data_IF_905257163496
#
_entry.id   IF_905257163496
#
_cell.length_a   1.000
_cell.length_b   1.000
_cell.length_c   1.000
_cell.angle_alpha   90.00
_cell.angle_beta   90.00
_cell.angle_gamma   90.00
#
_symmetry.space_group_name_H-M   'P 1'
#
loop_
_entity.id
_entity.type
_entity.pdbx_description
1 polymer ?
#
# COMPACT_ATOMS: atom_id res chain seq x y z
N UNK A 1 -0.41 -9.88 17.53
CA UNK A 1 -0.40 -11.04 16.63
C UNK A 1 0.63 -12.03 17.18
N UNK A 2 0.23 -13.41 17.13
CA UNK A 2 1.55 -14.36 17.01
C UNK A 2 2.31 -14.17 15.83
N UNK A 3 3.14 -14.33 15.58
CA UNK A 3 3.78 -14.30 14.47
C UNK A 3 4.42 -15.20 13.87
N UNK A 4 3.76 -16.67 14.39
CA UNK A 4 4.08 -17.86 13.96
C UNK A 4 3.23 -18.03 12.86
N UNK A 5 3.82 -18.23 12.23
CA UNK A 5 2.77 -18.53 10.46
C UNK A 5 1.63 -17.14 9.63
N UNK A 6 2.69 -16.09 9.53
CA UNK A 6 2.10 -14.95 8.63
C UNK A 6 2.57 -15.48 6.92
N UNK A 7 1.51 -15.18 6.69
CA UNK A 7 1.08 -15.52 5.19
C UNK A 7 0.91 -14.11 4.42
N UNK A 8 1.52 -13.80 3.74
CA UNK A 8 1.01 -12.18 3.11
C UNK A 8 1.23 -12.20 1.79
N UNK A 9 0.03 -11.08 1.39
CA UNK A 9 0.24 -10.92 -0.01
C UNK A 9 0.45 -9.15 -0.24
N UNK A 10 1.55 -9.13 -1.31
CA UNK A 10 2.14 -7.30 -1.38
C UNK A 10 1.42 -7.37 -2.65
N UNK A 11 0.67 -6.06 -2.87
CA UNK A 11 0.32 -5.67 -4.41
C UNK A 11 1.64 -4.82 -4.76
N UNK A 12 1.81 -5.11 -6.46
CA UNK A 12 3.12 -3.97 -6.74
C UNK A 12 4.41 -4.18 -6.10
N UNK A 13 4.57 -5.66 -5.75
CA UNK A 13 6.09 -6.32 -5.20
C UNK A 13 7.08 -6.28 -6.29
N UNK A 14 6.76 -6.43 -7.34
CA UNK A 14 7.80 -6.38 -8.89
C UNK A 14 8.91 -5.50 -8.68
N UNK A 15 8.78 -4.13 -7.55
CA UNK A 15 9.91 -3.18 -7.46
C UNK A 15 9.61 -2.04 -6.51
N UNK A 16 10.19 -0.87 -6.44
CA UNK A 16 9.96 -0.33 -5.58
C UNK A 16 9.72 -0.57 -3.85
N UNK A 17 8.81 0.08 -3.23
CA UNK A 17 8.67 0.13 -1.91
C UNK A 17 8.02 -1.50 -2.13
N UNK A 18 7.31 -1.78 -2.07
CA UNK A 18 6.40 -3.01 -2.70
C UNK A 18 7.36 -4.65 -2.88
N UNK A 19 8.69 -4.57 -3.28
CA UNK A 19 9.72 -5.25 -3.48
C UNK A 19 10.37 -5.28 -1.95
N UNK A 20 10.28 -4.07 -1.45
CA UNK A 20 11.31 -4.08 -0.30
C UNK A 20 10.24 -4.53 0.96
N UNK A 21 9.27 -4.36 1.06
CA UNK A 21 8.28 -5.13 2.01
C UNK A 21 7.85 -6.17 2.06
N UNK A 22 8.12 -6.97 0.54
CA UNK A 22 8.07 -8.36 0.37
C UNK A 22 9.42 -9.10 0.97
N UNK A 23 10.63 -8.53 0.68
CA UNK A 23 11.53 -8.86 0.85
C UNK A 23 12.06 -8.98 2.29
N UNK A 24 11.32 -7.80 3.19
CA UNK A 24 11.04 -7.84 4.69
C UNK A 24 10.43 -8.38 5.39
N UNK A 25 9.39 -9.30 4.83
CA UNK A 25 8.92 -9.94 4.93
C UNK A 25 9.21 -11.26 5.30
N UNK A 26 9.69 -12.01 3.94
CA UNK A 26 10.72 -13.11 4.09
C UNK A 26 11.60 -13.08 5.04
N UNK A 27 12.29 -12.01 5.16
CA UNK A 27 13.34 -12.02 6.77
C UNK A 27 12.54 -12.23 7.34
N UNK A 28 11.59 -11.94 7.94
CA UNK A 28 10.62 -11.96 9.19
C UNK A 28 10.12 -13.54 9.13
N UNK A 29 10.37 -14.42 8.19
CA UNK A 29 10.06 -15.95 7.73
C UNK A 29 8.36 -15.79 7.49
N UNK A 30 7.96 -14.53 6.90
CA UNK A 30 7.07 -15.17 6.48
C UNK A 30 6.40 -15.51 5.09
N UNK A 31 5.34 -16.35 4.63
CA UNK A 31 5.19 -16.67 3.61
C UNK A 31 4.56 -15.41 2.36
N UNK A 32 5.40 -15.27 1.19
CA UNK A 32 5.40 -14.00 0.38
C UNK A 32 4.58 -14.68 -0.74
N UNK A 33 2.89 -13.82 -0.75
CA UNK A 33 2.60 -13.75 -2.47
C UNK A 33 2.88 -12.57 -3.15
N UNK A 34 3.61 -11.92 -3.88
CA UNK A 34 4.67 -11.07 -4.57
C UNK A 34 3.21 -10.87 -5.99
N UNK A 35 2.08 -10.03 -5.62
CA UNK A 35 1.57 -9.63 -6.57
C UNK A 35 1.91 -8.14 -8.08
N UNK A 36 1.85 -9.00 -8.79
CA UNK A 36 2.02 -8.07 -9.99
C UNK A 36 1.55 -8.09 -11.15
N UNK A 37 0.86 -6.81 -12.42
CA UNK A 37 0.31 -7.50 -13.58
C UNK A 37 1.44 -8.39 -14.09
N UNK A 38 2.36 -8.21 -14.25
CA UNK A 38 3.26 -9.31 -14.82
C UNK A 38 4.22 -9.81 -13.73
N UNK A 39 3.65 -11.22 -12.99
CA UNK A 39 4.80 -12.01 -12.33
C UNK A 39 5.75 -12.12 -12.59
N UNK A 40 6.18 -12.35 -13.76
CA UNK A 40 7.29 -12.73 -14.61
C UNK A 40 8.70 -11.75 -14.44
N UNK A 41 8.20 -10.54 -13.95
CA UNK A 41 8.70 -9.14 -13.55
C UNK A 41 9.16 -9.41 -11.98
N UNK A 42 9.46 -10.29 -11.08
CA UNK A 42 9.39 -10.12 -9.78
C UNK A 42 10.62 -11.36 -10.16
N UNK A 43 11.48 -10.12 -9.25
CA UNK A 43 12.73 -10.83 -9.60
C UNK A 43 13.39 -11.11 -7.68
N UNK A 44 12.62 -11.48 -6.67
CA UNK A 44 13.01 -11.52 -5.70
C UNK A 44 12.99 -13.19 -5.41
N UNK A 45 13.63 -14.06 -4.74
CA UNK A 45 13.65 -15.22 -4.53
C UNK A 45 12.75 -15.66 -3.35
N UNK A 46 12.25 -16.41 -3.61
CA UNK A 46 11.53 -17.11 -2.15
C UNK A 46 9.94 -17.25 -1.84
N UNK A 47 9.79 -15.62 -2.95
CA UNK A 47 8.38 -15.55 -2.84
C UNK A 47 7.18 -16.30 -3.44
N UNK A 48 6.14 -16.42 -3.64
CA UNK A 48 5.36 -17.10 -4.85
C UNK A 48 4.73 -15.47 -5.69
N UNK A 49 5.36 -15.70 -7.01
CA UNK A 49 4.67 -14.57 -7.86
C UNK A 49 3.31 -15.24 -7.91
N UNK A 50 2.42 -14.15 -8.07
CA UNK A 50 1.23 -14.17 -8.66
C UNK A 50 0.43 -13.27 -9.32
N UNK A 51 0.08 -13.38 -10.75
CA UNK A 51 -0.82 -12.25 -11.50
C UNK A 51 -1.45 -11.63 -10.61
N UNK A 52 -1.46 -10.44 -10.11
CA UNK A 52 -2.42 -9.55 -10.14
C UNK A 52 -2.36 -7.75 -10.48
N UNK A 53 -3.65 -7.69 -11.52
CA UNK A 53 -4.01 -6.07 -11.58
C UNK A 53 -5.01 -6.24 -10.57
N UNK A 54 -4.69 -4.53 -9.53
CA UNK A 54 -5.85 -4.44 -8.94
C UNK A 54 -7.06 -3.43 -9.03
N UNK A 55 -7.06 -3.17 -10.52
CA UNK A 55 -8.15 -2.75 -11.41
C UNK A 55 -8.50 -2.97 -12.10
N UNK A 56 -8.66 -4.59 -12.41
CA UNK A 56 -8.98 -5.72 -12.61
C UNK A 56 -10.19 -6.70 -11.50
N UNK A 57 -11.21 -6.88 -11.75
CA UNK A 57 -12.00 -7.38 -10.60
C UNK A 57 -11.52 -9.16 -10.97
N UNK A 58 -11.31 -9.72 -12.00
CA UNK A 58 -11.24 -11.03 -12.42
C UNK A 58 -10.10 -11.46 -12.15
N UNK A 59 -8.92 -10.64 -11.92
CA UNK A 59 -7.60 -10.75 -11.94
C UNK A 59 -7.67 -10.67 -9.81
N UNK A 60 -8.06 -9.83 -9.49
CA UNK A 60 -8.28 -9.79 -8.03
C UNK A 60 -9.02 -10.85 -7.59
N UNK A 61 -10.06 -11.57 -8.09
CA UNK A 61 -10.59 -12.66 -7.60
C UNK A 61 -9.71 -13.62 -7.78
N UNK A 62 -9.03 -13.99 -9.12
CA UNK A 62 -8.42 -15.22 -8.80
C UNK A 62 -7.18 -15.35 -8.05
N UNK A 63 -6.69 -13.90 -7.75
CA UNK A 63 -5.59 -14.05 -6.63
C UNK A 63 -5.79 -13.96 -5.28
N UNK A 64 -7.38 -13.83 -4.64
CA UNK A 64 -7.88 -13.98 -3.42
C UNK A 64 -7.78 -15.77 -3.78
N UNK A 65 -8.23 -16.65 -4.34
CA UNK A 65 -8.74 -18.24 -5.15
C UNK A 65 -7.20 -18.50 -4.64
N UNK A 66 -5.78 -17.97 -5.61
CA UNK A 66 -4.25 -18.42 -5.42
C UNK A 66 -4.20 -18.52 -3.99
N UNK A 67 -4.32 -17.14 -2.98
CA UNK A 67 -3.68 -16.82 -2.17
C UNK A 67 -4.49 -16.92 -0.94
N UNK A 68 -5.36 -18.67 -0.97
CA UNK A 68 -6.22 -18.22 0.46
C UNK A 68 -5.84 -18.52 1.42
N UNK A 69 -4.60 -18.60 1.92
CA UNK A 69 -3.82 -18.50 3.12
C UNK A 69 -3.09 -17.52 3.84
N UNK A 70 -4.17 -16.21 3.41
CA UNK A 70 -3.81 -14.62 3.16
C UNK A 70 -3.47 -14.43 5.16
N UNK A 71 -3.06 -13.46 5.56
CA UNK A 71 -3.75 -13.62 6.93
C UNK A 71 -2.69 -11.81 6.97
N UNK A 72 -2.02 -11.92 6.21
CA UNK A 72 -1.48 -10.04 6.17
C UNK A 72 -1.57 -9.48 4.58
N UNK A 73 -2.37 -8.82 4.28
CA UNK A 73 -2.32 -7.80 2.82
C UNK A 73 -1.65 -6.35 2.97
N UNK A 74 -1.04 -6.39 1.92
CA UNK A 74 -0.44 -5.19 1.78
C UNK A 74 -0.75 -4.23 0.56
N UNK A 75 -1.53 -3.22 0.78
CA UNK A 75 -2.29 -2.73 -0.81
C UNK A 75 -1.26 -1.46 -1.05
N UNK A 76 0.04 -2.06 -1.82
CA UNK A 76 1.17 -0.83 -2.17
C UNK A 76 0.87 -0.10 -3.87
N UNK A 77 0.42 -0.91 -4.22
CA UNK A 77 0.48 -0.96 -6.32
C UNK A 77 -0.26 0.57 -6.25
N UNK A 78 0.55 0.86 -7.22
CA UNK A 78 -0.13 2.34 -7.34
C UNK A 78 0.66 2.96 -8.60
N UNK A 79 0.54 4.41 -8.92
CA UNK A 79 0.80 4.71 -10.27
C UNK A 79 1.16 6.61 -9.73
N UNK A 80 1.91 7.32 -10.88
CA UNK A 80 1.82 8.87 -10.64
C UNK A 80 2.05 9.38 -12.03
N UNK A 81 0.79 9.64 -12.60
CA UNK A 81 0.66 10.10 -13.42
C UNK A 81 0.94 12.00 -13.71
N UNK A 82 1.27 12.44 -12.08
CA UNK A 82 1.79 14.11 -12.33
C UNK A 82 0.29 14.82 -12.83
N UNK A 83 -0.69 14.00 -12.84
CA UNK A 83 -1.96 14.68 -13.92
C UNK A 83 -2.28 16.46 -12.70
N UNK A 84 -2.32 17.43 -13.38
CA UNK A 84 -2.81 18.31 -13.04
C UNK A 84 -4.87 18.27 -13.38
N UNK A 85 -4.95 18.90 -12.11
CA UNK A 85 -6.64 18.36 -12.06
C UNK A 85 -7.52 19.65 -13.33
N UNK A 86 -7.11 20.46 -13.73
CA UNK A 86 -7.24 21.23 -14.34
C UNK A 86 -7.05 22.00 -15.54
N UNK A 87 -5.87 20.82 -15.96
CA UNK A 87 -5.23 20.85 -17.98
C UNK A 87 -4.96 19.67 -18.08
N UNK A 88 -5.28 18.79 -16.71
CA UNK A 88 -4.40 17.55 -17.40
C UNK A 88 -5.53 16.61 -18.06
N UNK A 89 -4.81 15.11 -18.64
CA UNK A 89 -5.88 14.63 -19.09
C UNK A 89 -6.63 13.98 -18.37
N UNK A 90 -7.53 14.29 -18.52
CA UNK A 90 -8.70 13.16 -17.60
C UNK A 90 -8.44 11.71 -17.45
N UNK A 91 -8.49 11.21 -18.40
CA UNK A 91 -8.08 9.82 -18.55
C UNK A 91 -6.87 9.50 -17.04
N UNK A 92 -5.97 10.45 -17.35
CA UNK A 92 -5.41 10.69 -15.90
C UNK A 92 -5.78 10.88 -14.46
N UNK A 93 -5.94 11.42 -14.57
CA UNK A 93 -7.20 11.81 -13.30
C UNK A 93 -8.02 10.90 -13.00
N UNK A 94 -8.29 10.30 -13.95
CA UNK A 94 -8.98 8.49 -13.75
C UNK A 94 -8.18 7.83 -13.11
N UNK A 95 -7.39 7.10 -14.10
CA UNK A 95 -6.23 6.08 -13.83
C UNK A 95 -6.04 6.28 -12.49
N UNK A 96 -5.12 7.28 -11.59
CA UNK A 96 -5.06 7.65 -10.26
C UNK A 96 -6.03 7.19 -9.36
N UNK A 97 -7.53 7.68 -9.80
CA UNK A 97 -8.87 7.41 -8.72
C UNK A 97 -9.07 5.69 -8.77
N UNK A 98 -8.82 5.45 -10.14
CA UNK A 98 -8.82 3.68 -10.42
C UNK A 98 -7.76 2.83 -9.69
N UNK A 99 -6.72 3.68 -9.60
CA UNK A 99 -5.79 2.86 -8.95
C UNK A 99 -5.51 3.05 -7.11
N UNK A 100 -5.71 4.09 -7.08
CA UNK A 100 -5.48 4.20 -5.51
C UNK A 100 -6.38 3.97 -4.82
N UNK A 101 -7.75 4.75 -5.27
CA UNK A 101 -8.75 4.49 -4.30
C UNK A 101 -9.88 2.65 -4.44
N UNK A 102 -10.55 3.02 -6.27
CA UNK A 102 -11.30 1.60 -6.86
C UNK A 102 -10.12 -0.08 -6.43
N UNK A 103 -9.21 0.32 -6.89
CA UNK A 103 -7.80 -0.73 -7.02
C UNK A 103 -8.11 -1.43 -5.62
N UNK A 104 -7.27 -0.47 -4.43
CA UNK A 104 -7.30 -0.68 -3.18
C UNK A 104 -8.60 -1.07 -2.26
N UNK A 105 -9.60 -0.92 -2.65
CA UNK A 105 -11.04 -1.16 -2.13
C UNK A 105 -11.28 -2.38 -2.82
N UNK A 106 -10.91 -2.90 -4.12
CA UNK A 106 -11.43 -4.22 -4.77
C UNK A 106 -10.35 -5.24 -4.23
N UNK A 107 -9.53 -4.97 -4.01
CA UNK A 107 -8.18 -5.83 -3.21
C UNK A 107 -8.76 -6.57 -1.78
N UNK A 108 -8.97 -4.81 -1.31
CA UNK A 108 -9.41 -4.94 0.32
C UNK A 108 -10.63 -6.33 0.42
N UNK A 109 -11.59 -5.98 -0.47
CA UNK A 109 -12.97 -6.53 -0.42
C UNK A 109 -12.73 -7.99 -0.92
N UNK A 110 -11.68 -8.30 -1.86
CA UNK A 110 -11.58 -9.37 -1.76
C UNK A 110 -10.79 -10.23 -0.60
N UNK A 111 -9.95 -9.96 -0.25
CA UNK A 111 -9.11 -10.37 0.66
C UNK A 111 -9.77 -10.58 2.29
N UNK A 112 -10.76 -9.49 2.80
CA UNK A 112 -11.07 -9.56 3.97
C UNK A 112 -11.92 -10.78 4.04
N UNK A 113 -12.71 -11.89 3.29
CA UNK A 113 -12.89 -12.86 3.86
C UNK A 113 -11.89 -13.83 4.11
N UNK A 114 -10.95 -13.71 2.82
CA UNK A 114 -9.54 -14.63 2.98
C UNK A 114 -8.91 -14.64 4.41
N UNK A 115 -8.93 -13.32 5.17
CA UNK A 115 -8.46 -13.44 6.43
C UNK A 115 -9.19 -13.54 7.43
N UNK A 116 -10.23 -12.89 7.08
CA UNK A 116 -10.99 -14.10 8.49
C UNK A 116 -11.11 -15.12 8.60
N UNK A 117 -11.62 -15.92 7.33
CA UNK A 117 -11.26 -17.38 7.34
C UNK A 117 -10.36 -17.84 8.02
N UNK A 118 -9.04 -17.24 7.72
CA UNK A 118 -7.58 -17.75 8.31
C UNK A 118 -7.56 -17.49 9.73
N UNK A 119 -9.03 -16.47 10.58
CA UNK A 119 -8.49 -16.73 12.04
C UNK A 119 -8.77 -15.16 12.30
N UNK A 120 -8.66 -14.08 11.59
CA UNK A 120 -8.12 -12.78 11.51
C UNK A 120 -6.28 -12.36 10.73
N UNK A 121 -6.52 -11.12 11.14
CA UNK A 121 -5.25 -10.61 10.65
C UNK A 121 -4.79 -8.69 10.57
N UNK A 122 -3.85 -8.76 9.76
CA UNK A 122 -3.91 -7.44 9.15
C UNK A 122 -3.54 -6.77 7.58
N UNK A 123 -3.91 -5.05 7.38
CA UNK A 123 -4.08 -4.68 6.03
C UNK A 123 -3.40 -3.31 6.44
N UNK A 124 -2.12 -3.48 5.28
CA UNK A 124 -1.16 -2.25 5.08
C UNK A 124 -1.79 -1.09 4.14
N UNK A 125 -1.93 0.07 4.24
CA UNK A 125 -2.19 0.19 3.41
C UNK A 125 -1.18 1.94 2.70
N UNK A 126 -0.37 1.63 1.63
CA UNK A 126 0.27 2.54 1.24
C UNK A 126 -0.02 4.01 1.43
N UNK A 127 0.46 5.15 1.63
CA UNK A 127 -0.12 6.29 1.46
C UNK A 127 1.24 7.56 1.44
N UNK A 128 0.62 8.90 1.02
CA UNK A 128 1.68 9.73 0.60
C UNK A 128 1.72 10.68 1.43
N UNK A 129 2.39 11.61 2.18
CA UNK A 129 2.49 12.65 2.32
C UNK A 129 1.04 13.99 1.58
N UNK A 130 1.09 13.58 0.28
CA UNK A 130 0.14 14.34 -0.64
C UNK A 130 -1.16 13.50 -0.03
N UNK A 131 -1.49 12.95 0.66
CA UNK A 131 -2.94 12.63 1.58
C UNK A 131 -3.60 13.86 2.09
N UNK A 132 -2.53 14.98 2.08
CA UNK A 132 -2.67 15.89 3.18
C UNK A 132 -2.10 17.57 2.74
N UNK A 133 -0.82 17.14 1.97
CA UNK A 133 -0.43 18.22 0.94
C UNK A 133 -0.78 18.12 -0.52
N UNK A 134 -1.55 19.41 -1.07
CA UNK A 134 -2.02 19.33 -2.81
C UNK A 134 -1.37 20.11 -3.72
N UNK A 135 -0.01 19.65 -4.22
CA UNK A 135 0.70 20.39 -4.94
C UNK A 135 -0.42 20.67 -6.13
N UNK A 136 -0.77 21.38 -7.14
CA UNK A 136 -1.08 21.59 -8.34
C UNK A 136 -0.87 20.65 -9.33
N UNK A 137 1.02 20.54 -9.48
CA UNK A 137 1.40 19.31 -9.97
C UNK A 137 1.10 18.01 -9.92
N UNK A 138 0.20 17.37 -8.46
CA UNK A 138 0.02 16.19 -8.35
C UNK A 138 -1.16 16.23 -7.58
N UNK A 139 -2.05 17.55 -8.20
CA UNK A 139 -3.61 17.55 -7.56
C UNK A 139 -4.41 15.97 -8.05
N UNK A 140 -4.65 15.08 -8.92
CA UNK A 140 -4.76 14.07 -9.36
C UNK A 140 -4.43 13.22 -8.52
N UNK A 141 -3.17 12.90 -8.12
CA UNK A 141 -2.42 12.03 -7.18
C UNK A 141 -2.87 12.09 -5.83
N UNK A 142 -2.74 13.58 -5.25
CA UNK A 142 -2.86 14.30 -4.19
C UNK A 142 -4.76 13.83 -3.65
N UNK A 143 -5.66 14.01 -4.22
CA UNK A 143 -7.06 13.46 -4.65
C UNK A 143 -7.46 11.82 -4.72
N UNK A 144 -6.50 11.49 -5.36
CA UNK A 144 -6.86 9.84 -5.00
C UNK A 144 -6.01 9.00 -3.60
N UNK A 145 -4.55 9.52 -2.87
CA UNK A 145 -4.43 9.54 -1.74
C UNK A 145 -4.79 9.91 -0.85
N UNK A 146 -5.67 11.05 -0.36
CA UNK A 146 -6.81 11.67 0.29
C UNK A 146 -8.03 10.55 0.38
N UNK A 147 -8.77 10.92 -0.55
CA UNK A 147 -9.83 9.48 -0.78
C UNK A 147 -9.51 8.13 -0.21
N UNK A 148 -8.57 7.55 -0.92
CA UNK A 148 -7.55 6.23 0.04
C UNK A 148 -7.73 6.58 1.33
N UNK A 149 -7.38 7.02 2.10
CA UNK A 149 -7.04 7.75 3.16
C UNK A 149 -8.12 7.55 4.40
N UNK A 150 -9.42 8.48 3.51
CA UNK A 150 -10.64 8.82 3.98
C UNK A 150 -11.09 7.10 4.24
N UNK A 151 -10.72 6.00 3.19
CA UNK A 151 -11.67 4.97 3.13
C UNK A 151 -10.96 4.34 3.94
N UNK A 152 -9.65 4.12 4.18
CA UNK A 152 -8.69 3.89 5.55
C UNK A 152 -9.27 3.71 6.64
N UNK A 153 -9.90 4.66 7.01
CA UNK A 153 -9.99 4.89 8.50
C UNK A 153 -11.37 4.40 8.66
N UNK A 154 -12.07 4.72 7.28
CA UNK A 154 -13.83 3.98 7.78
C UNK A 154 -13.67 2.42 7.77
N UNK A 155 -13.02 1.52 7.22
CA UNK A 155 -12.94 0.54 7.01
C UNK A 155 -11.82 -0.10 8.29
N UNK A 156 -11.17 0.58 8.66
CA UNK A 156 -10.51 0.25 10.07
C UNK A 156 -11.61 0.20 11.21
N UNK A 157 -12.33 0.88 11.44
CA UNK A 157 -13.67 0.78 12.10
C UNK A 157 -14.45 -0.44 11.82
N UNK A 158 -15.05 -0.45 10.68
CA UNK A 158 -15.84 -1.77 10.53
C UNK A 158 -15.05 -3.54 10.44
N UNK A 159 -13.69 -3.25 10.17
CA UNK A 159 -13.00 -4.25 10.80
C UNK A 159 -12.36 -5.05 11.76
N UNK A 160 -12.05 -3.88 13.11
CA UNK A 160 -11.69 -3.90 14.00
C UNK A 160 -12.90 -4.90 14.89
N UNK A 161 -14.00 -4.58 14.76
CA UNK A 161 -14.82 -6.17 15.28
C UNK A 161 -14.82 -7.68 14.67
N UNK A 162 -13.98 -7.73 13.41
CA UNK A 162 -13.71 -8.66 12.90
C UNK A 162 -12.42 -9.40 13.55
N UNK A 163 -11.96 -8.77 13.72
CA UNK A 163 -10.38 -9.09 14.46
C UNK A 163 -9.19 -8.78 13.32
N UNK A 164 -9.96 -7.94 12.64
CA UNK A 164 -9.04 -7.71 11.29
C UNK A 164 -8.30 -5.71 11.69
N UNK A 165 -6.68 -6.24 11.64
CA UNK A 165 -6.24 -4.79 12.03
C UNK A 165 -5.89 -3.93 10.64
N UNK A 166 -5.98 -2.91 10.68
CA UNK A 166 -5.69 -1.79 9.27
C UNK A 166 -4.68 -0.56 9.70
N UNK A 167 -3.74 -0.37 9.20
CA UNK A 167 -2.43 0.58 9.61
C UNK A 167 -2.41 1.05 8.21
N UNK A 168 -2.21 2.29 7.84
CA UNK A 168 -2.25 3.10 6.88
C UNK A 168 -0.49 3.66 7.47
N UNK A 169 0.12 3.54 6.27
CA UNK A 169 1.60 4.04 6.64
C UNK A 169 1.85 5.62 5.17
N UNK A 170 2.46 6.45 5.80
CA UNK A 170 2.72 7.53 5.04
C UNK A 170 3.72 8.18 4.82
N UNK A 171 4.52 8.70 3.62
CA UNK A 171 5.94 8.61 3.67
C UNK A 171 5.67 9.68 2.19
N UNK A 172 6.94 10.69 2.25
CA UNK A 172 7.54 11.54 1.72
C UNK A 172 8.36 11.05 0.31
N UNK A 173 9.09 11.69 0.06
CA UNK A 173 9.91 10.69 -1.08
C UNK A 173 11.03 10.18 -0.86
N UNK A 174 10.84 8.95 -1.65
CA UNK A 174 11.39 7.68 -1.40
C UNK A 174 11.97 7.37 -2.60
N UNK A 175 13.64 6.96 -2.33
CA UNK A 175 14.33 6.70 -3.73
C UNK A 175 13.95 5.13 -4.55
N UNK A 176 12.85 5.72 -5.31
CA UNK A 176 12.16 4.46 -6.51
C UNK A 176 12.25 5.40 -7.57
N UNK A 177 12.00 4.20 -8.71
CA UNK A 177 11.66 5.11 -10.23
C UNK A 177 10.76 6.30 -10.65
N UNK A 178 9.60 6.11 -9.24
CA UNK A 178 8.64 6.91 -9.47
C UNK A 178 8.52 8.74 -9.56
N UNK A 179 9.55 8.23 -8.27
CA UNK A 179 10.48 10.23 -8.11
C UNK A 179 11.93 10.71 -8.83
N UNK A 180 11.99 9.56 -9.74
CA UNK A 180 13.19 9.84 -10.38
C UNK A 180 13.92 11.70 -10.40
N UNK A 181 13.02 12.16 -10.71
CA UNK A 181 13.35 13.49 -10.92
C UNK A 181 13.59 14.67 -9.46
N UNK A 182 13.49 13.81 -8.15
CA UNK A 182 13.84 14.38 -6.90
C UNK A 182 15.34 14.08 -6.55
N UNK A 183 16.03 14.72 -6.07
CA UNK A 183 17.10 14.78 -5.88
C UNK A 183 17.73 13.69 -4.67
N UNK A 184 18.58 12.83 -4.75
CA UNK A 184 18.70 11.68 -3.57
C UNK A 184 18.48 11.90 -2.01
N UNK A 185 19.51 13.10 -1.68
CA UNK A 185 19.28 13.24 -0.43
C UNK A 185 17.99 13.75 0.33
N UNK A 186 17.14 13.84 -0.88
CA UNK A 186 15.68 14.17 -0.10
C UNK A 186 15.29 13.09 -0.51
N UNK A 187 15.47 12.30 -0.52
CA UNK A 187 14.52 10.62 -0.43
C UNK A 187 14.96 9.88 0.50
N UNK A 188 13.65 9.13 0.76
CA UNK A 188 13.76 8.08 2.09
C UNK A 188 14.39 6.72 1.25
N UNK A 189 15.11 5.88 2.01
CA UNK A 189 15.31 4.44 1.64
C UNK A 189 14.11 3.74 1.72
N UNK A 190 13.89 3.02 0.75
CA UNK A 190 12.64 2.37 0.57
C UNK A 190 12.32 1.28 1.57
N UNK A 191 13.73 0.61 2.05
CA UNK A 191 14.22 -0.40 2.82
C UNK A 191 13.76 0.00 4.32
N UNK A 192 14.05 1.44 4.36
CA UNK A 192 13.88 1.79 5.93
C UNK A 192 12.25 2.39 6.29
N UNK A 193 11.43 2.40 4.90
CA UNK A 193 9.98 2.92 5.17
C UNK A 193 9.67 0.98 4.87
N UNK A 194 10.09 0.49 4.38
CA UNK A 194 9.67 -1.20 4.80
C UNK A 194 9.74 -2.01 5.85
N UNK A 195 10.52 -1.51 6.92
CA UNK A 195 10.80 -2.00 7.86
C UNK A 195 10.01 -0.94 8.68
N UNK A 196 9.79 -0.09 8.95
CA UNK A 196 9.08 1.36 9.74
C UNK A 196 7.44 0.66 9.65
N UNK A 197 6.86 0.28 8.31
CA UNK A 197 6.07 -0.01 8.09
C UNK A 197 5.09 -1.06 8.59
N UNK A 198 6.09 -2.27 8.09
CA UNK A 198 5.80 -3.06 9.15
C UNK A 198 5.80 -3.41 10.67
N UNK A 199 6.92 -2.76 11.31
CA UNK A 199 7.07 -2.78 13.11
C UNK A 199 5.61 -2.24 13.61
N UNK A 200 5.47 -1.07 12.73
CA UNK A 200 3.76 -0.15 13.02
C UNK A 200 3.05 -1.29 13.15
N UNK A 201 2.84 -2.12 11.52
CA UNK A 201 1.85 -3.00 11.17
C UNK A 201 2.00 -4.13 12.31
N UNK A 202 2.57 -4.46 12.72
CA UNK A 202 2.81 -5.88 13.82
C UNK A 202 2.77 -5.20 15.15
N UNK A 203 3.11 -3.73 15.69
CA UNK A 203 2.30 -3.40 16.90
C UNK A 203 1.08 -2.74 17.27
N UNK A 204 0.54 -2.86 16.00
CA UNK A 204 -0.76 -2.09 15.72
C UNK A 204 -1.17 -0.91 15.90
N UNK A 205 -0.12 -0.12 15.29
CA UNK A 205 -0.29 1.04 15.05
C UNK A 205 -1.43 1.45 13.77
N UNK A 206 -2.17 2.16 14.33
CA UNK A 206 -3.35 2.53 13.23
C UNK A 206 -2.70 3.33 12.06
N UNK A 207 -1.32 4.10 12.13
CA UNK A 207 -0.95 5.16 11.01
C UNK A 207 0.54 5.13 11.54
N UNK A 208 1.37 5.05 10.37
CA UNK A 208 3.29 5.03 10.61
C UNK A 208 2.95 6.32 9.73
N UNK A 209 4.15 7.26 10.45
CA UNK A 209 4.65 7.95 9.53
C UNK A 209 6.24 7.65 9.29
N UNK A 210 6.49 7.65 8.19
CA UNK A 210 7.85 6.80 7.77
C UNK A 210 8.99 8.01 7.44
N UNK A 211 8.81 9.10 7.60
CA UNK A 211 9.92 9.74 7.41
C UNK A 211 9.29 11.53 7.86
N UNK A 212 10.90 11.76 8.36
CA UNK A 212 10.60 13.49 8.96
C UNK A 212 9.37 14.50 8.26
N UNK A 213 9.54 14.03 6.87
CA UNK A 213 8.17 15.29 5.79
C UNK A 213 6.97 14.88 6.45
N UNK A 214 6.03 13.28 6.33
CA UNK A 214 5.46 12.75 6.97
C UNK A 214 4.75 13.27 8.27
N UNK A 215 5.55 13.75 9.34
CA UNK A 215 5.93 13.56 10.50
C UNK A 215 5.26 14.90 10.88
N UNK A 216 6.29 16.21 10.13
CA UNK A 216 6.22 17.50 10.26
C UNK A 216 4.86 18.06 9.21
N UNK A 217 4.28 17.34 7.78
CA UNK A 217 2.86 17.74 7.52
C UNK A 217 1.66 17.42 8.56
N UNK A 218 1.74 16.01 9.44
CA UNK A 218 0.98 15.53 10.23
C UNK A 218 0.62 16.70 11.61
N UNK A 219 1.61 16.78 11.80
CA UNK A 219 1.87 17.89 13.09
C UNK A 219 1.19 19.45 12.98
N UNK A 220 1.65 20.02 11.66
CA UNK A 220 0.80 20.96 11.10
C UNK A 220 -0.67 21.01 10.78
N UNK A 221 -1.78 19.87 10.38
CA UNK A 221 -3.01 19.41 11.33
C UNK A 221 -3.30 19.55 12.29
N UNK A 222 -3.06 19.04 13.19
CA UNK A 222 -3.41 19.03 14.40
C UNK A 222 -3.23 20.74 15.20
N UNK A 223 -2.08 21.41 14.64
CA UNK A 223 -2.30 22.48 15.02
C UNK A 223 -3.17 23.78 14.40
N UNK A 224 -4.26 23.40 13.95
CA UNK A 224 -5.03 24.27 12.89
C UNK A 224 -6.59 24.59 13.73
#
# INVERSE_FOLDING_TARGET
>A
MKQDHVTALVSGANRGLGRRIAAELLARGAKVYAGARRPEAIDLPDVVPIQLDITDLDSVRRAAETASDVTVLVNNAGVSTRASLLTGPLEDVRLEMETHYFGTLNVTRAFVPVIEHNGGGSILNVFSVLSWLHPPTSGAYSAAKAAGWAMTDAIREELAPRGIQVTAVHVGYMDTDMVSYIPADQKTDPAVVAKLALDGLFAGEPEVLADNMSRSVKAQLSGA
#
